data_IF_661374720068
#
_entry.id   IF_661374720068
#
_cell.length_a   1.000
_cell.length_b   1.000
_cell.length_c   1.000
_cell.angle_alpha   90.00
_cell.angle_beta   90.00
_cell.angle_gamma   90.00
#
_symmetry.space_group_name_H-M   'P 1'
#
loop_
_entity.id
_entity.type
_entity.pdbx_description
1 polymer ?
#
# COMPACT_ATOMS: atom_id res chain seq x y z
N UNK A 1 16.02 -36.30 6.64
CA UNK A 1 16.06 -34.66 6.35
C UNK A 1 14.88 -34.72 5.51
N UNK A 2 14.27 -34.03 6.08
CA UNK A 2 12.49 -33.34 4.80
C UNK A 2 12.84 -31.88 4.91
N UNK A 3 13.48 -31.31 4.11
CA UNK A 3 12.90 -29.80 4.12
C UNK A 3 12.76 -29.76 2.37
N UNK A 4 11.18 -30.18 2.38
CA UNK A 4 10.75 -29.80 0.68
C UNK A 4 9.32 -29.70 1.03
N UNK A 5 9.17 -28.72 0.26
CA UNK A 5 7.72 -27.39 -0.39
C UNK A 5 7.52 -26.89 1.31
N UNK A 6 8.30 -25.68 1.52
CA UNK A 6 7.44 -24.54 1.92
C UNK A 6 7.66 -22.95 1.35
N UNK A 7 8.38 -23.42 0.03
CA UNK A 7 8.92 -21.56 -0.42
C UNK A 7 8.19 -21.79 -2.06
N UNK A 8 6.85 -22.26 -1.99
CA UNK A 8 6.38 -22.00 -4.04
C UNK A 8 5.25 -21.13 -3.81
N UNK A 9 5.00 -20.92 -2.38
CA UNK A 9 3.49 -20.03 -2.46
C UNK A 9 4.26 -18.76 -2.80
N UNK A 10 3.80 -17.97 -4.29
CA UNK A 10 4.19 -16.86 -3.95
C UNK A 10 2.80 -15.62 -3.10
N UNK A 11 3.84 -15.49 -1.81
CA UNK A 11 2.84 -14.42 -0.85
C UNK A 11 2.80 -12.99 -1.10
N UNK A 12 1.62 -12.87 -1.74
CA UNK A 12 1.24 -11.56 -2.40
C UNK A 12 0.90 -10.23 -0.90
N UNK A 13 1.71 -9.39 -1.45
CA UNK A 13 0.74 -8.69 -0.17
C UNK A 13 0.33 -7.51 -0.87
N UNK A 14 -0.69 -6.92 -0.04
CA UNK A 14 -1.21 -5.95 -0.34
C UNK A 14 -1.67 -4.94 0.79
N UNK A 15 -1.64 -3.77 0.19
CA UNK A 15 -1.98 -2.53 1.38
C UNK A 15 -3.46 -2.25 0.32
N UNK A 16 -4.36 -2.24 1.95
CA UNK A 16 -5.73 -2.00 1.55
C UNK A 16 -6.13 -0.82 2.81
N UNK A 17 -6.64 0.25 2.15
CA UNK A 17 -7.57 1.30 2.48
C UNK A 17 -8.77 1.42 2.27
N UNK A 18 -9.28 1.29 3.75
CA UNK A 18 -10.50 1.28 3.84
C UNK A 18 -11.39 2.36 3.15
N UNK A 19 -12.32 2.74 3.17
CA UNK A 19 -13.49 3.70 1.85
C UNK A 19 -13.29 4.77 2.96
N UNK A 20 -13.31 4.76 4.62
CA UNK A 20 -13.57 6.01 5.51
C UNK A 20 -12.14 6.18 5.58
N UNK A 21 -11.31 6.06 5.40
CA UNK A 21 -9.76 6.54 5.12
C UNK A 21 -9.07 7.31 3.89
N UNK A 22 -9.93 6.27 2.89
CA UNK A 22 -9.79 6.98 1.66
C UNK A 22 -10.84 8.23 1.28
N UNK A 23 -11.56 8.45 1.77
CA UNK A 23 -12.68 9.71 2.11
C UNK A 23 -11.94 10.92 2.79
N UNK A 24 -11.31 10.15 4.21
CA UNK A 24 -10.90 11.15 4.62
C UNK A 24 -9.36 11.81 4.33
N UNK A 25 -8.56 10.87 3.56
CA UNK A 25 -7.31 11.69 3.20
C UNK A 25 -7.42 12.60 1.70
N UNK A 26 -8.75 11.97 1.12
CA UNK A 26 -9.21 13.38 -0.01
C UNK A 26 -9.53 14.89 0.47
N UNK A 27 -10.21 14.04 1.29
CA UNK A 27 -11.01 15.66 2.28
C UNK A 27 -10.11 16.41 2.47
N UNK A 28 -9.17 15.95 2.78
CA UNK A 28 -8.00 16.68 3.52
C UNK A 28 -6.86 17.09 2.43
N UNK A 29 -7.10 17.10 0.96
CA UNK A 29 -5.70 17.42 0.05
C UNK A 29 -4.46 16.39 0.18
N UNK A 30 -4.93 15.47 0.70
CA UNK A 30 -3.70 14.27 1.00
C UNK A 30 -3.61 13.06 -0.21
N UNK A 31 -3.90 13.45 -1.25
CA UNK A 31 -3.77 12.16 -2.22
C UNK A 31 -3.08 13.45 -3.68
N UNK A 32 -2.19 12.72 -4.20
CA UNK A 32 -1.60 12.90 -5.35
C UNK A 32 -1.64 12.53 -6.79
N UNK A 33 -1.54 13.25 -7.93
CA UNK A 33 -0.88 12.90 -9.04
C UNK A 33 0.54 12.71 -9.07
N UNK A 34 0.64 10.95 -9.57
CA UNK A 34 1.90 10.85 -10.28
C UNK A 34 2.67 11.64 -11.92
N UNK A 35 4.03 11.89 -11.73
CA UNK A 35 4.49 12.73 -12.22
C UNK A 35 5.13 11.90 -13.03
N UNK A 36 6.19 12.57 -14.27
CA UNK A 36 7.46 11.82 -14.62
C UNK A 36 8.66 11.83 -13.55
N UNK A 37 8.79 12.93 -12.58
CA UNK A 37 9.96 13.58 -11.44
C UNK A 37 9.62 12.85 -10.15
N UNK A 38 8.49 12.35 -10.20
CA UNK A 38 7.67 11.99 -9.23
C UNK A 38 8.52 10.35 -8.63
N UNK A 39 9.27 11.10 -7.09
CA UNK A 39 10.14 9.40 -6.26
C UNK A 39 9.31 8.28 -6.57
N UNK A 40 9.87 7.20 -7.24
CA UNK A 40 9.27 5.61 -7.12
C UNK A 40 8.59 5.67 -8.95
N UNK A 41 8.51 6.55 -9.50
CA UNK A 41 8.13 6.76 -10.72
C UNK A 41 9.39 6.36 -11.68
N UNK A 42 9.21 5.57 -12.79
CA UNK A 42 10.35 4.55 -13.71
C UNK A 42 10.14 5.04 -15.04
N UNK A 43 10.90 4.44 -15.87
CA UNK A 43 10.25 4.62 -17.63
C UNK A 43 9.20 4.46 -18.05
N UNK A 44 8.66 3.19 -17.53
CA UNK A 44 7.42 2.79 -17.78
C UNK A 44 6.14 3.36 -17.60
N UNK A 45 6.55 4.22 -16.23
CA UNK A 45 5.52 4.65 -16.01
C UNK A 45 4.93 5.52 -16.51
N UNK A 46 3.63 6.09 -17.10
CA UNK A 46 2.59 6.57 -18.36
C UNK A 46 1.64 8.08 -17.80
N UNK A 47 1.44 8.87 -18.32
CA UNK A 47 0.57 10.05 -17.83
C UNK A 47 -1.12 9.45 -17.81
N UNK A 48 -1.70 10.08 -16.98
CA UNK A 48 -3.08 9.93 -17.34
C UNK A 48 -4.02 9.17 -16.93
N UNK A 49 -3.46 9.11 -15.43
CA UNK A 49 -3.82 8.62 -13.60
C UNK A 49 -4.04 6.58 -14.45
N UNK A 50 -2.66 5.96 -14.76
CA UNK A 50 -3.17 5.22 -15.18
C UNK A 50 -1.83 4.08 -14.96
N UNK A 51 -2.00 2.97 -15.04
CA UNK A 51 -0.53 1.97 -14.90
C UNK A 51 -0.30 1.41 -16.55
N UNK A 52 0.88 1.39 -16.73
CA UNK A 52 1.07 0.23 -18.12
C UNK A 52 1.16 -0.58 -17.95
N UNK A 53 0.15 -1.96 -18.57
CA UNK A 53 0.10 -3.26 -17.77
C UNK A 53 1.03 -3.98 -18.99
N UNK A 54 1.87 -3.64 -20.00
CA UNK A 54 2.46 -4.28 -21.47
C UNK A 54 1.49 -4.27 -22.66
N UNK A 55 1.79 -5.31 -23.82
CA UNK A 55 0.90 -5.51 -24.89
C UNK A 55 -0.56 -5.71 -24.33
N UNK A 56 -0.98 -6.00 -23.42
CA UNK A 56 -2.22 -6.27 -23.25
C UNK A 56 -2.80 -4.90 -22.23
N UNK A 57 -3.36 -3.81 -22.56
CA UNK A 57 -3.45 -2.25 -21.62
C UNK A 57 -5.16 -2.89 -21.27
N UNK A 58 -5.61 -4.15 -21.74
CA UNK A 58 -6.64 -4.27 -20.41
C UNK A 58 -6.53 -4.29 -19.21
N UNK A 59 -5.41 -4.79 -18.73
CA UNK A 59 -5.07 -5.19 -17.58
C UNK A 59 -4.55 -3.77 -16.67
N UNK A 60 -4.64 -2.69 -17.33
CA UNK A 60 -4.06 -1.12 -16.99
C UNK A 60 -5.32 -0.86 -15.93
N UNK A 61 -4.80 -0.09 -14.85
CA UNK A 61 -5.62 0.21 -13.80
C UNK A 61 -5.50 1.31 -13.65
N UNK A 62 -5.90 2.10 -12.70
CA UNK A 62 -6.13 3.85 -12.28
C UNK A 62 -4.77 3.61 -11.37
N UNK A 63 -3.81 4.86 -11.43
CA UNK A 63 -2.75 5.38 -10.53
C UNK A 63 -2.98 6.46 -10.00
N UNK A 64 -2.92 6.22 -8.69
CA UNK A 64 -2.87 7.52 -7.48
C UNK A 64 -1.82 7.35 -6.96
N UNK A 65 -1.57 8.20 -5.93
CA UNK A 65 -0.23 7.93 -4.78
C UNK A 65 -1.07 9.14 -3.59
N UNK A 66 -1.41 7.74 -2.90
CA UNK A 66 -1.91 7.80 -1.50
C UNK A 66 -0.80 8.72 -0.60
N UNK A 67 -0.80 8.99 0.31
CA UNK A 67 -0.19 9.17 1.53
C UNK A 67 0.55 8.41 1.98
N UNK A 68 1.90 8.69 2.18
CA UNK A 68 2.97 7.43 3.44
C UNK A 68 2.29 7.59 4.84
N UNK A 69 2.04 6.34 4.97
CA UNK A 69 1.65 6.06 6.62
C UNK A 69 2.85 6.20 7.42
N UNK A 70 3.13 6.55 8.50
CA UNK A 70 4.10 6.60 9.36
C UNK A 70 3.81 5.50 10.37
N UNK A 71 4.53 4.83 9.79
CA UNK A 71 5.26 3.66 10.26
C UNK A 71 5.84 3.57 11.89
N UNK A 72 6.09 4.47 12.31
CA UNK A 72 7.39 4.71 13.59
C UNK A 72 6.32 4.24 14.66
N UNK A 73 6.96 3.48 15.70
CA UNK A 73 6.38 2.79 16.91
C UNK A 73 6.15 1.09 16.43
N UNK A 74 5.77 1.05 15.39
CA UNK A 74 4.91 -0.21 14.84
C UNK A 74 6.38 -1.29 14.73
N UNK A 75 6.05 -2.37 15.53
CA UNK A 75 7.08 -3.30 15.73
C UNK A 75 6.89 -4.59 14.00
N UNK A 76 8.05 -4.67 13.40
CA UNK A 76 8.19 -5.80 12.47
C UNK A 76 7.81 -7.37 13.02
N UNK A 77 7.88 -7.88 14.58
CA UNK A 77 7.79 -8.87 15.12
C UNK A 77 6.42 -8.83 15.33
N UNK A 78 5.55 -7.66 15.76
CA UNK A 78 4.15 -7.84 16.42
C UNK A 78 3.34 -7.66 14.32
N UNK A 79 4.02 -6.96 13.31
CA UNK A 79 3.58 -7.19 12.17
C UNK A 79 3.71 -9.26 11.67
N UNK A 80 4.72 -9.51 12.14
CA UNK A 80 4.87 -10.82 11.42
C UNK A 80 4.10 -12.12 12.35
N UNK A 81 3.88 -11.88 14.29
CA UNK A 81 3.21 -12.42 14.47
C UNK A 81 1.55 -11.96 13.98
N UNK A 82 0.57 -11.32 13.83
CA UNK A 82 -0.91 -10.72 12.99
C UNK A 82 -0.99 -11.43 11.70
N UNK A 83 0.35 -11.11 11.17
CA UNK A 83 0.21 -11.88 9.38
C UNK A 83 -0.35 -13.33 9.82
N UNK A 84 0.96 -14.20 10.67
CA UNK A 84 0.79 -15.66 11.18
C UNK A 84 -0.29 -15.78 11.32
N UNK A 85 -1.49 -15.16 12.56
CA UNK A 85 -2.25 -15.21 13.05
C UNK A 85 -3.60 -14.85 12.48
N UNK A 86 -3.67 -13.77 11.62
CA UNK A 86 -4.75 -12.85 10.77
C UNK A 86 -4.82 -13.14 9.58
N UNK A 87 -3.92 -13.28 8.67
CA UNK A 87 -3.47 -13.12 7.37
C UNK A 87 -3.33 -11.54 7.47
N UNK A 88 -3.62 -11.07 8.36
CA UNK A 88 -3.13 -9.20 8.03
C UNK A 88 -2.52 -8.34 8.92
N UNK A 89 -2.46 -7.41 8.61
CA UNK A 89 -1.78 -6.37 10.39
C UNK A 89 -2.98 -4.99 10.05
N UNK A 90 -3.31 -4.63 10.99
CA UNK A 90 -4.34 -3.51 11.00
C UNK A 90 -3.74 -2.11 11.55
N UNK A 91 -3.41 -1.08 11.30
CA UNK A 91 -3.29 0.02 12.03
C UNK A 91 -4.51 1.13 11.84
N UNK A 92 -5.28 1.54 12.72
CA UNK A 92 -6.26 2.35 13.31
C UNK A 92 -5.84 3.72 13.19
N UNK A 93 -6.27 4.29 12.68
CA UNK A 93 -6.42 5.76 12.95
C UNK A 93 -4.70 5.98 12.11
N UNK A 94 -4.65 6.01 11.88
CA UNK A 94 -3.16 6.08 11.06
C UNK A 94 -2.67 7.79 11.24
N UNK A 95 -1.39 7.93 11.57
CA UNK A 95 -1.04 9.27 11.16
C UNK A 95 0.04 8.80 9.57
N UNK A 96 -0.25 10.11 8.70
CA UNK A 96 0.73 9.75 7.67
C UNK A 96 1.66 11.31 7.65
N UNK A 97 2.65 11.02 6.79
CA UNK A 97 3.40 11.99 6.54
C UNK A 97 2.63 12.59 5.12
N UNK A 98 2.60 14.44 5.65
CA UNK A 98 1.86 14.93 4.72
C UNK A 98 2.78 15.02 3.22
N UNK A 99 2.11 14.88 1.84
CA UNK A 99 2.62 14.96 0.65
C UNK A 99 3.57 16.63 0.34
N UNK A 100 4.44 15.92 -0.44
CA UNK A 100 5.24 17.43 -1.19
C UNK A 100 5.80 18.46 0.20
N UNK A 101 6.14 17.69 1.02
CA UNK A 101 6.83 18.91 2.44
C UNK A 101 8.13 18.17 2.49
N UNK A 102 9.30 18.71 2.78
CA UNK A 102 10.22 18.19 3.36
C UNK A 102 10.35 17.90 4.86
N UNK A 103 9.60 18.19 5.61
CA UNK A 103 9.60 17.93 6.76
C UNK A 103 9.01 16.22 7.21
N UNK A 104 9.70 15.97 8.62
CA UNK A 104 8.71 15.27 9.34
C UNK A 104 7.87 15.33 9.75
N UNK A 105 6.77 16.38 9.25
CA UNK A 105 5.37 16.46 9.87
C UNK A 105 4.24 15.33 9.16
N UNK A 106 3.68 15.05 10.42
CA UNK A 106 2.38 14.13 10.30
C UNK A 106 1.10 13.92 10.42
N UNK A 107 -0.01 14.89 9.40
CA UNK A 107 -1.49 14.63 9.82
C UNK A 107 -1.67 13.32 10.23
N UNK A 108 -2.96 13.45 11.10
CA UNK A 108 -3.66 12.36 11.86
C UNK A 108 -4.71 11.94 10.63
N UNK A 109 -5.14 10.86 10.32
CA UNK A 109 -6.47 10.64 9.56
C UNK A 109 -7.19 9.46 10.91
N UNK A 110 -8.50 9.47 10.16
CA UNK A 110 -9.76 8.61 10.55
C UNK A 110 -9.67 7.10 9.72
N UNK A 111 -10.06 5.98 10.30
CA UNK A 111 -10.19 4.81 9.58
C UNK A 111 -8.96 3.74 9.27
N UNK A 112 -9.43 3.05 8.84
CA UNK A 112 -8.59 1.99 8.61
C UNK A 112 -7.63 1.80 7.46
N UNK A 113 -6.30 1.15 7.69
CA UNK A 113 -5.08 0.72 6.81
C UNK A 113 -4.80 -0.96 7.24
N UNK A 114 -4.85 -1.67 6.06
CA UNK A 114 -4.36 -3.19 6.32
C UNK A 114 -3.43 -3.51 5.49
N UNK A 115 -2.74 -4.28 5.95
CA UNK A 115 -1.01 -5.11 5.08
C UNK A 115 -1.72 -6.39 4.70
N UNK A 116 -2.31 -7.03 4.16
CA UNK A 116 -2.67 -7.97 3.77
C UNK A 116 -2.02 -9.26 3.22
N UNK A 117 -1.58 -10.39 3.79
CA UNK A 117 -1.11 -11.71 2.93
C UNK A 117 -2.63 -12.68 2.28
N UNK A 118 -2.00 -12.50 1.05
CA UNK A 118 -2.77 -13.31 0.34
C UNK A 118 -1.90 -14.65 0.33
N UNK A 119 -2.44 -15.50 1.05
CA UNK A 119 -1.92 -17.16 0.28
C UNK A 119 -3.12 -17.18 -1.11
N UNK A 120 -2.14 -17.87 -2.02
CA UNK A 120 -2.83 -18.09 -3.05
C UNK A 120 -4.10 -19.24 -3.30
N UNK A 121 -4.69 -19.24 -3.13
CA UNK A 121 -5.40 -20.42 -2.94
C UNK A 121 -5.42 -21.17 -4.69
N UNK A 122 -5.37 -22.24 -4.63
CA UNK A 122 -5.83 -23.41 -5.98
C UNK A 122 -7.09 -23.25 -5.95
N UNK A 123 -7.50 -22.28 -7.03
CA UNK A 123 -8.68 -22.36 -7.87
C UNK A 123 -8.66 -23.78 -8.80
#
# INVERSE_FOLDING_TARGET
MRLELLSLASILKQVEYTPEWVQNVIDNDLVSFVNGDTPGSNPLNIPGAKTWSGADMTNSESELLMPTIDMRGHSYEDFQASIAEKGYYEIKNPNVFIPNVTTSQTYPTEGIVRINQWVGGNN
#
